data_IF_455862710742
#
_entry.id   IF_455862710742
#
_cell.length_a   1.000
_cell.length_b   1.000
_cell.length_c   1.000
_cell.angle_alpha   90.00
_cell.angle_beta   90.00
_cell.angle_gamma   90.00
#
_symmetry.space_group_name_H-M   'P 1'
#
loop_
_entity.id
_entity.type
_entity.pdbx_description
1 polymer ?
#
# COMPACT_ATOMS: atom_id res chain seq x y z
N UNK A 1 -3.42 9.98 -17.22
CA UNK A 1 -3.21 9.36 -16.49
C UNK A 1 -3.75 9.80 -14.79
N UNK A 2 -4.69 10.69 -15.15
CA UNK A 2 -4.76 12.07 -13.89
C UNK A 2 -5.43 11.74 -13.04
N UNK A 3 -6.21 10.38 -12.83
CA UNK A 3 -7.03 9.92 -12.07
C UNK A 3 -6.16 9.29 -10.60
N UNK A 4 -6.69 9.84 -9.10
CA UNK A 4 -5.71 9.01 -7.98
C UNK A 4 -6.15 7.76 -7.72
N UNK A 5 -4.91 7.18 -7.23
CA UNK A 5 -5.07 5.74 -6.89
C UNK A 5 -4.82 5.49 -6.07
N UNK A 6 -5.34 4.46 -5.10
CA UNK A 6 -5.26 4.12 -3.73
C UNK A 6 -4.51 2.76 -3.88
N UNK A 7 -2.82 2.87 -3.70
CA UNK A 7 -2.21 1.99 -3.64
C UNK A 7 -2.06 0.53 -2.56
N UNK A 8 -2.59 -0.47 -2.12
CA UNK A 8 -2.57 -1.58 -1.38
C UNK A 8 -1.53 -2.35 -1.87
N UNK A 9 -0.11 -2.73 -1.08
CA UNK A 9 0.76 -3.47 -1.41
C UNK A 9 0.68 -4.78 -0.84
N UNK A 10 0.53 -5.62 -1.80
CA UNK A 10 0.80 -7.37 -1.67
C UNK A 10 1.78 -8.12 -1.18
N UNK A 11 3.19 -7.37 -1.26
CA UNK A 11 4.53 -8.01 -1.22
C UNK A 11 4.94 -7.54 -2.69
N UNK A 12 6.04 -8.42 -2.45
CA UNK A 12 7.27 -9.18 -4.21
C UNK A 12 7.34 -10.41 -3.94
N UNK A 13 6.84 -10.56 -5.18
CA UNK A 13 7.14 -12.06 -5.77
C UNK A 13 8.76 -12.63 -6.22
N UNK A 14 9.98 -11.74 -5.24
CA UNK A 14 10.72 -12.58 -5.34
C UNK A 14 11.74 -13.85 -4.77
N UNK A 15 10.45 -14.21 -4.02
CA UNK A 15 10.65 -15.72 -3.74
C UNK A 15 9.28 -16.59 -4.39
N UNK A 16 8.73 -15.87 -5.69
CA UNK A 16 7.65 -16.72 -6.20
C UNK A 16 8.41 -16.40 -7.65
N UNK A 17 8.80 -17.58 -7.97
CA UNK A 17 9.26 -17.76 -10.06
C UNK A 17 8.37 -17.18 -10.40
N UNK A 18 7.00 -16.77 -10.61
CA UNK A 18 5.59 -16.81 -11.31
C UNK A 18 4.92 -15.54 -10.44
N UNK A 19 5.31 -14.57 -11.27
CA UNK A 19 4.32 -13.36 -10.87
C UNK A 19 2.49 -13.73 -10.78
N UNK A 20 2.28 -14.60 -11.44
CA UNK A 20 0.87 -15.10 -11.88
C UNK A 20 0.39 -15.66 -10.66
N UNK A 21 1.06 -16.72 -10.76
CA UNK A 21 0.63 -17.20 -9.09
C UNK A 21 0.36 -16.69 -8.11
N UNK A 22 1.47 -15.60 -7.63
CA UNK A 22 1.49 -14.37 -6.41
C UNK A 22 0.33 -13.89 -6.55
N UNK A 23 -0.19 -13.38 -7.61
CA UNK A 23 -1.87 -12.39 -7.42
C UNK A 23 -2.65 -13.39 -7.41
N UNK A 24 -2.72 -14.67 -7.65
CA UNK A 24 -4.23 -15.62 -7.41
C UNK A 24 -3.81 -16.65 -6.17
N UNK A 25 -2.76 -16.51 -5.51
CA UNK A 25 -2.43 -16.95 -4.36
C UNK A 25 -3.32 -16.71 -3.45
N UNK A 26 -3.58 -17.62 -2.24
CA UNK A 26 -3.92 -16.64 -0.98
C UNK A 26 -2.81 -16.08 -0.41
N UNK A 27 -3.23 -15.30 0.73
CA UNK A 27 -2.10 -14.48 1.79
C UNK A 27 -1.70 -16.10 2.42
N UNK A 28 -0.79 -15.87 3.25
CA UNK A 28 -0.62 -16.54 4.05
C UNK A 28 -1.17 -16.34 5.59
N UNK A 29 -0.80 -17.49 6.60
CA UNK A 29 -1.71 -16.89 7.85
C UNK A 29 -0.72 -15.71 8.19
N UNK A 30 0.44 -16.15 8.41
CA UNK A 30 1.19 -14.90 8.93
C UNK A 30 1.40 -12.88 8.57
N UNK A 31 0.57 -13.21 7.36
CA UNK A 31 0.15 -12.24 6.36
C UNK A 31 -0.92 -11.44 6.92
N UNK A 32 -2.12 -12.24 7.47
CA UNK A 32 -3.47 -12.15 7.09
C UNK A 32 -3.62 -10.41 8.76
N UNK A 33 -2.73 -10.39 9.44
CA UNK A 33 -2.79 -9.42 10.64
C UNK A 33 -2.35 -8.18 9.88
N UNK A 34 -1.14 -8.42 8.94
CA UNK A 34 -0.74 -6.86 8.10
C UNK A 34 -1.67 -6.62 6.87
N UNK A 35 -2.26 -7.44 6.61
CA UNK A 35 -3.16 -7.52 5.49
C UNK A 35 -4.40 -6.61 6.19
N UNK A 36 -5.05 -6.82 7.49
CA UNK A 36 -6.27 -6.58 8.13
C UNK A 36 -5.65 -4.89 8.16
N UNK A 37 -4.77 -4.67 8.55
CA UNK A 37 -3.76 -3.39 8.81
C UNK A 37 -4.46 -2.20 7.84
N UNK A 38 -3.23 -2.79 6.68
CA UNK A 38 -3.61 -2.23 5.38
C UNK A 38 -4.93 -2.11 5.05
N UNK A 39 -5.77 -3.16 5.22
CA UNK A 39 -7.61 -3.08 4.72
C UNK A 39 -8.11 -1.39 5.71
N UNK A 40 -7.17 -1.82 6.57
CA UNK A 40 -8.21 -0.43 7.47
C UNK A 40 -7.37 0.84 7.21
N UNK A 41 -6.29 0.79 7.15
CA UNK A 41 -5.80 2.14 6.46
C UNK A 41 -6.08 2.55 5.22
N UNK A 42 -6.36 1.68 4.02
CA UNK A 42 -7.08 1.92 2.96
C UNK A 42 -8.65 2.40 3.01
N UNK A 43 -9.14 1.88 4.40
CA UNK A 43 -10.81 2.37 4.16
C UNK A 43 -10.89 4.03 4.93
N UNK A 44 -9.86 3.95 5.98
CA UNK A 44 -9.76 5.67 6.75
C UNK A 44 -9.67 6.79 5.18
N UNK A 45 -7.90 5.85 4.58
CA UNK A 45 -8.02 7.02 3.54
C UNK A 45 -8.88 7.14 2.62
N UNK A 46 -9.74 6.05 2.23
CA UNK A 46 -10.39 6.92 1.23
C UNK A 46 -11.40 7.74 2.20
N UNK A 47 -12.17 7.46 3.44
CA UNK A 47 -12.45 8.36 4.00
C UNK A 47 -11.89 9.77 4.15
N UNK A 48 -11.03 9.99 4.47
CA UNK A 48 -10.46 11.37 4.26
C UNK A 48 -10.24 11.86 3.18
N UNK A 49 -9.91 11.18 1.46
CA UNK A 49 -9.75 11.38 0.25
C UNK A 49 -11.21 11.93 0.21
N UNK A 50 -12.47 11.71 0.08
CA UNK A 50 -13.53 11.74 -0.06
C UNK A 50 -14.04 13.38 0.34
N UNK A 51 -13.66 13.34 2.02
CA UNK A 51 -13.86 14.67 2.97
C UNK A 51 -12.86 15.92 3.11
N UNK A 52 -11.60 15.68 2.70
CA UNK A 52 -10.99 16.09 3.44
C UNK A 52 -9.85 16.63 1.61
N UNK A 53 -9.98 15.81 0.70
CA UNK A 53 -9.49 15.82 -0.47
C UNK A 53 -7.95 15.20 -0.70
N UNK A 54 -7.57 14.96 -1.84
CA UNK A 54 -6.23 14.12 -1.75
C UNK A 54 -5.02 14.62 -1.43
N UNK A 55 -4.46 15.67 -1.12
CA UNK A 55 -3.62 15.87 -0.50
C UNK A 55 -3.14 15.74 0.53
N UNK A 56 -4.49 16.28 1.57
CA UNK A 56 -4.39 15.46 2.76
C UNK A 56 -4.43 14.09 3.19
N UNK A 57 -5.42 13.39 2.43
CA UNK A 57 -5.02 12.26 2.86
C UNK A 57 -3.91 11.26 2.44
N UNK A 58 -2.95 12.30 1.27
CA UNK A 58 -1.57 11.53 0.75
C UNK A 58 -0.82 12.04 2.06
N UNK A 59 -0.59 13.35 2.61
CA UNK A 59 0.10 13.60 3.64
C UNK A 59 0.26 12.02 4.58
N UNK A 60 -1.34 12.07 5.20
CA UNK A 60 -2.18 11.24 6.04
C UNK A 60 -1.22 9.88 6.23
N UNK A 61 -1.18 9.58 5.28
CA UNK A 61 -1.12 7.92 4.86
C UNK A 61 -0.29 7.64 3.89
N UNK A 62 0.71 8.40 3.19
CA UNK A 62 1.94 7.74 2.52
C UNK A 62 3.05 8.36 3.69
N UNK A 63 3.56 6.78 3.82
CA UNK A 63 4.84 7.07 4.70
C UNK A 63 6.12 8.06 4.03
N UNK A 64 6.49 9.08 4.73
CA UNK A 64 7.48 9.54 4.67
C UNK A 64 9.30 8.78 3.85
N UNK A 65 9.49 8.69 3.03
CA UNK A 65 10.32 7.80 2.25
C UNK A 65 11.79 8.57 3.24
N UNK A 66 12.32 8.44 4.29
CA UNK A 66 13.74 8.97 4.56
C UNK A 66 14.59 8.48 3.04
N UNK A 67 14.45 9.80 2.32
CA UNK A 67 15.72 9.96 1.78
C UNK A 67 17.01 8.59 2.09
N UNK A 68 17.15 7.84 1.74
CA UNK A 68 18.01 7.28 1.78
C UNK A 68 20.01 8.53 1.45
N UNK A 69 20.81 8.60 2.63
CA UNK A 69 21.36 9.36 2.31
C UNK A 69 22.02 9.52 0.42
N UNK A 70 22.21 10.39 0.07
CA UNK A 70 22.85 10.87 -1.06
C UNK A 70 24.82 10.83 -0.39
N UNK A 71 25.04 9.47 -0.29
CA UNK A 71 26.53 9.31 0.31
C UNK A 71 27.30 10.25 -1.27
N UNK A 72 28.47 10.91 -0.64
CA UNK A 72 28.71 11.90 -1.62
C UNK A 72 29.31 11.61 -3.38
#
# INVERSE_FOLDING_TARGET
TDFPRLRCGIGNPEKMRNMVDFVLSRFDDDEIDKLNEMIGQAVEATFWFISDGILTAMNRFNKKVKSKDKTP
#
